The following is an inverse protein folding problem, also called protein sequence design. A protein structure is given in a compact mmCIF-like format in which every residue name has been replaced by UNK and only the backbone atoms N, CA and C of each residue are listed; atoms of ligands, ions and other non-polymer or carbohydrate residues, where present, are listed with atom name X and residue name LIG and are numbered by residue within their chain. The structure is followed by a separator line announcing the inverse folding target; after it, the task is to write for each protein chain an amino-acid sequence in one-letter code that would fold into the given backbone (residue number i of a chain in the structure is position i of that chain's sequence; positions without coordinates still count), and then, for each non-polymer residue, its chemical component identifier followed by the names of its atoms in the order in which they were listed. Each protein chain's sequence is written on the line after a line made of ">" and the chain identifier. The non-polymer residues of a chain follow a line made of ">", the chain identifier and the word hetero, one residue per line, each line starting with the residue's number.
data_IF_958710706769
#
_entry.id   IF_958710706769
#
_cell.length_a   1.000
_cell.length_b   1.000
_cell.length_c   1.000
_cell.angle_alpha   90.00
_cell.angle_beta   90.00
_cell.angle_gamma   90.00
#
_symmetry.space_group_name_H-M   'P 1'
#
loop_
_entity.id
_entity.type
_entity.pdbx_description
1 polymer ?
#
# COMPACT_ATOMS: atom_id res chain seq x y z
N UNK A 1 14.77 -3.64 12.17
CA UNK A 1 13.28 -3.25 11.00
C UNK A 1 14.05 -1.81 10.81
N UNK A 2 14.13 -2.14 9.03
CA UNK A 2 15.02 -1.08 8.08
C UNK A 2 13.93 0.31 7.81
N UNK A 3 14.57 1.21 7.88
CA UNK A 3 14.55 2.61 7.03
C UNK A 3 13.13 2.57 5.67
N UNK A 4 12.99 1.77 5.08
CA UNK A 4 12.57 1.10 3.72
C UNK A 4 10.51 0.74 3.66
N UNK A 5 10.66 0.15 5.10
CA UNK A 5 9.76 -0.06 5.57
C UNK A 5 8.03 1.27 5.28
N UNK A 6 8.73 2.26 5.70
CA UNK A 6 7.91 3.50 5.83
C UNK A 6 7.65 3.96 4.78
N UNK A 7 8.21 3.77 3.10
CA UNK A 7 7.40 4.11 2.48
C UNK A 7 5.94 3.45 1.92
N UNK A 8 4.54 4.07 1.83
CA UNK A 8 3.62 3.50 1.14
C UNK A 8 3.65 2.89 -0.23
N UNK A 9 3.22 2.23 -0.35
CA UNK A 9 3.46 0.31 -1.05
C UNK A 9 4.44 -0.39 -1.23
N UNK A 10 5.48 -0.51 -0.49
CA UNK A 10 5.89 -1.13 -0.15
C UNK A 10 6.06 -2.15 0.64
N UNK A 11 5.62 -3.54 0.64
CA UNK A 11 5.37 -4.68 1.29
C UNK A 11 7.42 -4.99 2.00
N UNK A 12 7.18 -5.48 3.25
CA UNK A 12 8.30 -6.20 3.37
C UNK A 12 9.11 -7.94 2.70
N UNK A 13 8.07 -8.28 2.17
CA UNK A 13 7.80 -9.11 0.76
C UNK A 13 8.62 -8.31 -0.72
N UNK A 14 8.16 -6.82 -0.87
CA UNK A 14 8.50 -6.60 -1.97
C UNK A 14 10.36 -6.20 -1.97
N UNK A 15 10.70 -6.08 -0.44
CA UNK A 15 11.87 -5.53 -0.09
C UNK A 15 12.77 -7.10 -0.11
N UNK A 16 12.54 -8.47 0.32
CA UNK A 16 13.06 -9.64 0.14
C UNK A 16 13.48 -9.81 -1.43
N UNK A 17 12.25 -9.61 -1.98
CA UNK A 17 12.37 -10.35 -3.46
C UNK A 17 13.62 -9.06 -4.37
N UNK A 18 13.70 -7.66 -3.71
CA UNK A 18 14.45 -7.23 -4.31
C UNK A 18 16.27 -7.11 -3.79
N UNK A 19 16.28 -7.94 -2.91
CA UNK A 19 17.76 -7.99 -2.22
C UNK A 19 17.58 -9.67 -2.70
N UNK A 20 19.23 -9.71 -3.30
CA UNK A 20 19.26 -11.01 -3.20
C UNK A 20 19.98 -11.73 -1.95
N UNK A 21 18.90 -12.37 -1.02
CA UNK A 21 19.11 -13.31 0.16
C UNK A 21 20.96 -14.25 -0.01
N UNK A 22 21.30 -14.39 0.51
CA UNK A 22 22.77 -15.13 0.67
C UNK A 22 21.68 -16.05 1.70
N UNK A 23 22.15 -17.36 2.05
CA UNK A 23 22.25 -18.19 2.85
C UNK A 23 23.91 -18.17 3.36
N UNK A 24 24.19 -17.87 4.44
CA UNK A 24 25.78 -17.87 5.10
C UNK A 24 26.29 -16.96 5.38
N UNK A 25 27.06 -16.85 6.61
CA UNK A 25 28.08 -15.96 6.96
C UNK A 25 28.89 -15.46 5.97
N UNK A 26 28.49 -13.75 5.91
CA UNK A 26 29.85 -13.21 5.38
C UNK A 26 29.32 -11.68 5.87
N UNK A 27 30.27 -10.75 6.53
CA UNK A 27 30.10 -9.84 6.95
C UNK A 27 30.56 -8.68 5.98
N UNK A 28 29.96 -7.58 5.51
CA UNK A 28 30.80 -6.24 4.85
C UNK A 28 30.56 -6.72 3.54
N UNK A 29 29.84 -6.57 2.25
CA UNK A 29 30.19 -6.17 1.32
C UNK A 29 28.47 -5.36 0.52
N UNK A 30 27.95 -4.18 1.25
CA UNK A 30 27.37 -4.04 0.46
C UNK A 30 27.57 -1.72 0.75
N UNK A 31 28.95 -1.84 1.89
CA UNK A 31 29.24 -0.33 2.11
C UNK A 31 30.37 0.50 1.20
N UNK A 32 30.25 -0.28 -0.20
CA UNK A 32 31.26 0.36 -0.82
C UNK A 32 30.50 0.50 -2.27
N UNK A 33 29.64 1.36 -3.08
CA UNK A 33 29.32 1.70 -4.06
C UNK A 33 28.81 2.73 -3.81
N UNK A 34 29.17 3.88 -4.56
CA UNK A 34 28.62 5.21 -4.06
C UNK A 34 27.24 5.36 -3.96
N UNK A 35 26.72 6.21 -2.59
CA UNK A 35 25.62 5.95 -2.47
C UNK A 35 24.82 6.95 -3.35
N UNK A 36 24.95 7.34 -4.30
CA UNK A 36 24.22 8.36 -5.35
C UNK A 36 24.10 7.11 -6.28
N UNK A 37 24.93 6.93 -7.06
CA UNK A 37 24.32 5.81 -8.15
C UNK A 37 23.67 4.06 -7.95
N UNK A 38 23.97 4.27 -6.38
CA UNK A 38 22.96 2.84 -6.12
C UNK A 38 21.63 3.36 -5.92
N UNK A 39 21.32 4.73 -5.17
CA UNK A 39 20.31 5.38 -5.09
C UNK A 39 18.94 5.26 -6.01
N UNK A 40 20.02 6.13 -7.25
CA UNK A 40 19.08 6.42 -8.82
C UNK A 40 19.00 4.97 -9.01
N UNK A 41 19.64 3.86 -9.21
CA UNK A 41 19.52 2.45 -9.63
C UNK A 41 18.02 2.07 -8.61
N UNK A 42 18.01 1.89 -7.95
CA UNK A 42 16.77 1.37 -6.70
C UNK A 42 15.70 2.31 -7.58
N UNK A 43 15.75 3.49 -7.80
CA UNK A 43 14.55 4.42 -7.50
C UNK A 43 14.33 3.76 -9.80
N UNK A 44 14.80 3.91 -10.15
CA UNK A 44 14.77 3.52 -11.39
C UNK A 44 13.87 2.04 -11.54
N UNK A 45 14.57 0.76 -10.79
CA UNK A 45 13.83 -0.48 -10.27
C UNK A 45 12.63 0.12 -10.40
N UNK A 46 12.35 0.73 -8.93
CA UNK A 46 11.10 0.88 -8.55
C UNK A 46 10.18 1.81 -9.19
N UNK A 47 10.40 2.53 -10.18
CA UNK A 47 9.42 3.28 -10.83
C UNK A 47 9.14 2.20 -12.09
N UNK A 48 10.00 1.09 -13.19
CA UNK A 48 9.55 0.56 -13.98
C UNK A 48 9.62 -0.99 -13.45
N UNK A 49 9.33 -1.78 -12.54
CA UNK A 49 9.30 -2.93 -12.09
C UNK A 49 9.59 -4.05 -13.49
N UNK A 50 8.42 -3.88 -14.49
CA UNK A 50 8.41 -4.49 -15.47
C UNK A 50 9.73 -4.90 -16.26
N UNK A 51 10.50 -3.82 -16.56
CA UNK A 51 11.80 -4.03 -17.60
C UNK A 51 13.05 -5.07 -16.34
N UNK A 52 13.19 -5.41 -15.03
CA UNK A 52 13.99 -6.00 -14.13
C UNK A 52 13.27 -7.19 -14.15
N UNK A 53 12.11 -7.65 -14.72
CA UNK A 53 11.98 -9.17 -14.94
C UNK A 53 11.33 -9.71 -14.07
N UNK A 54 10.45 -8.53 -13.19
CA UNK A 54 9.75 -8.93 -11.72
C UNK A 54 7.83 -8.99 -12.50
N UNK A 55 7.70 -10.12 -11.72
CA UNK A 55 6.46 -10.64 -12.21
C UNK A 55 4.93 -10.01 -12.16
N UNK A 56 4.21 -10.25 -12.89
CA UNK A 56 2.70 -9.42 -12.97
C UNK A 56 2.31 -9.63 -11.86
N UNK A 57 1.88 -10.84 -11.22
CA UNK A 57 1.23 -11.13 -9.88
C UNK A 57 1.99 -10.17 -8.49
N UNK A 58 3.19 -10.10 -8.99
CA UNK A 58 4.07 -9.35 -7.89
C UNK A 58 3.55 -8.05 -7.80
N UNK A 59 2.90 -6.66 -8.98
CA UNK A 59 2.61 -5.33 -8.80
C UNK A 59 1.40 -5.21 -7.52
N UNK A 60 1.29 -4.21 -7.30
CA UNK A 60 0.42 -4.02 -6.23
C UNK A 60 -1.22 -3.28 -6.89
N UNK A 61 -0.92 -2.84 -8.15
CA UNK A 61 -1.80 -2.09 -9.01
C UNK A 61 -2.23 -3.01 -10.63
N UNK A 62 -2.70 -4.32 -10.34
CA UNK A 62 -2.68 -5.13 -11.59
C UNK A 62 -4.27 -4.50 -12.30
N UNK A 63 -4.09 -4.78 -13.66
CA UNK A 63 -4.96 -4.64 -14.65
C UNK A 63 -6.08 -3.70 -14.08
N UNK A 64 -5.64 -2.10 -14.39
CA UNK A 64 -6.39 -1.10 -14.15
C UNK A 64 -8.03 -0.96 -14.83
N UNK A 65 -8.50 -0.60 -13.85
CA UNK A 65 -10.22 -0.31 -14.73
C UNK A 65 -10.24 0.61 -15.79
N UNK A 66 -9.19 1.72 -15.62
CA UNK A 66 -9.30 2.71 -16.75
C UNK A 66 -8.06 2.28 -17.80
N UNK A 67 -6.83 2.13 -17.08
CA UNK A 67 -5.70 1.85 -18.86
C UNK A 67 -6.01 -0.05 -18.84
N UNK A 68 -5.73 -0.34 -18.40
CA UNK A 68 -6.03 -2.33 -18.16
C UNK A 68 -4.66 -2.18 -17.90
N UNK A 69 -3.51 -1.52 -17.59
CA UNK A 69 -1.83 -1.86 -17.50
C UNK A 69 -1.55 -2.78 -16.04
N UNK A 70 -0.63 -3.23 -16.58
CA UNK A 70 0.10 -3.59 -14.57
C UNK A 70 1.08 -2.61 -14.32
N UNK A 71 0.90 -2.19 -13.23
CA UNK A 71 1.81 -1.07 -12.95
C UNK A 71 1.96 -1.10 -11.34
N UNK A 72 3.28 -0.64 -10.36
CA UNK A 72 3.55 -0.59 -9.54
C UNK A 72 3.58 1.39 -9.51
N UNK A 73 2.34 1.69 -8.41
CA UNK A 73 2.22 2.88 -7.99
C UNK A 73 3.10 3.29 -6.86
N UNK A 74 3.47 4.76 -6.66
CA UNK A 74 4.42 4.82 -5.57
C UNK A 74 3.88 6.42 -4.96
N UNK A 75 3.70 5.68 -3.65
CA UNK A 75 3.69 7.35 -2.61
C UNK A 75 2.57 8.06 -2.73
N UNK A 76 2.46 9.39 -3.28
CA UNK A 76 1.33 10.11 -3.62
C UNK A 76 0.51 9.67 -5.10
N UNK A 77 1.15 8.78 -5.63
CA UNK A 77 0.21 7.93 -6.45
C UNK A 77 -0.96 7.02 -6.08
N UNK A 78 -0.58 6.46 -4.89
CA UNK A 78 -1.14 5.49 -4.37
C UNK A 78 -2.25 6.24 -3.93
N UNK A 79 -2.34 7.26 -3.12
CA UNK A 79 -3.27 7.97 -2.21
C UNK A 79 -4.46 8.45 -3.33
N UNK A 80 -3.73 8.80 -4.54
CA UNK A 80 -4.62 9.54 -5.12
C UNK A 80 -5.77 8.83 -6.26
N UNK A 81 -4.85 7.36 -6.65
CA UNK A 81 -5.30 6.26 -7.49
C UNK A 81 -6.75 5.59 -6.38
N UNK A 82 -6.35 5.67 -4.62
CA UNK A 82 -7.85 5.30 -3.63
C UNK A 82 -8.41 5.97 -3.77
N UNK A 83 -8.24 7.46 -4.38
CA UNK A 83 -9.26 8.51 -3.96
C UNK A 83 -10.19 8.35 -5.34
N UNK A 84 -9.33 8.24 -6.37
CA UNK A 84 -10.08 8.12 -7.71
C UNK A 84 -11.11 6.48 -7.92
N UNK A 85 -11.07 5.88 -7.21
CA UNK A 85 -11.62 4.42 -6.83
C UNK A 85 -12.75 4.61 -6.38
N UNK A 86 -12.56 4.81 -4.82
CA UNK A 86 -13.60 5.59 -4.18
C UNK A 86 -14.45 6.48 -4.93
N UNK A 87 -14.19 7.66 -5.13
CA UNK A 87 -14.88 8.75 -6.04
C UNK A 87 -15.74 8.17 -6.90
N UNK A 88 -15.30 7.50 -8.15
CA UNK A 88 -16.27 6.42 -9.21
C UNK A 88 -17.11 5.27 -8.45
N UNK A 89 -16.88 5.07 -7.29
CA UNK A 89 -17.89 3.82 -6.43
C UNK A 89 -19.00 4.90 -5.83
N UNK A 90 -18.76 5.78 -5.11
CA UNK A 90 -19.52 6.83 -4.95
C UNK A 90 -20.65 7.11 -5.89
N UNK A 91 -20.05 7.66 -7.38
CA UNK A 91 -20.52 8.22 -8.58
C UNK A 91 -21.36 7.26 -8.64
N UNK A 92 -21.28 6.03 -8.88
CA UNK A 92 -22.02 4.39 -9.31
C UNK A 92 -23.14 4.38 -8.66
N UNK A 93 -22.95 5.00 -7.21
CA UNK A 93 -23.58 4.24 -5.91
C UNK A 93 -23.63 3.04 -5.33
N UNK A 94 -22.26 2.33 -5.80
CA UNK A 94 -22.67 1.04 -5.70
C UNK A 94 -22.46 1.38 -3.77
N UNK A 95 -23.26 -0.31 -2.84
CA UNK A 95 -23.50 -0.41 -1.53
C UNK A 95 -21.81 -0.13 -0.88
N UNK A 96 -20.74 -0.65 -1.69
CA UNK A 96 -19.62 -0.01 -0.99
C UNK A 96 -18.81 1.31 -1.16
N UNK A 97 -19.63 1.33 -2.11
CA UNK A 97 -19.08 3.43 -2.25
C UNK A 97 -19.96 4.11 -0.86
N UNK A 98 -21.54 3.71 -0.99
CA UNK A 98 -22.56 4.18 0.25
C UNK A 98 -21.46 4.28 1.13
N UNK A 99 -21.04 3.05 1.81
CA UNK A 99 -20.64 2.38 2.90
C UNK A 99 -19.10 3.43 3.56
N UNK A 100 -18.22 3.40 2.35
CA UNK A 100 -17.17 4.54 2.59
C UNK A 100 -17.89 6.26 2.54
N UNK A 101 -18.69 6.39 2.27
CA UNK A 101 -19.52 8.08 2.23
C UNK A 101 -19.84 8.00 4.01
N UNK A 102 -20.18 7.15 4.27
CA UNK A 102 -20.59 7.04 5.61
C UNK A 102 -19.97 6.83 6.59
N UNK A 103 -18.62 6.19 6.66
CA UNK A 103 -17.35 6.29 7.27
C UNK A 103 -18.03 4.57 7.75
N UNK A 104 -18.49 3.95 7.03
CA UNK A 104 -18.64 2.39 7.83
C UNK A 104 -17.73 1.39 7.33
N UNK A 105 -17.92 0.19 8.27
CA UNK A 105 -17.11 -0.92 7.92
C UNK A 105 -16.92 -1.71 6.43
N UNK A 106 -16.53 -1.42 5.19
CA UNK A 106 -17.39 -2.01 4.57
C UNK A 106 -16.58 -3.87 4.08
N UNK A 107 -16.24 -4.30 4.59
CA UNK A 107 -15.96 -5.85 4.20
C UNK A 107 -16.99 -6.95 4.86
N UNK A 108 -18.22 -6.59 5.28
CA UNK A 108 -19.60 -7.22 5.53
C UNK A 108 -19.06 -7.43 7.43
N UNK A 109 -18.28 -7.15 7.82
CA UNK A 109 -18.02 -6.79 9.23
C UNK A 109 -19.72 -6.29 10.02
N UNK A 110 -19.72 -7.02 10.95
CA UNK A 110 -20.79 -6.79 11.95
C UNK A 110 -20.53 -5.57 12.81
N UNK A 111 -21.31 -4.35 13.11
CA UNK A 111 -21.33 -3.28 13.47
C UNK A 111 -22.12 -2.73 15.00
N UNK A 112 -22.62 -4.17 15.28
CA UNK A 112 -23.71 -4.09 16.15
C UNK A 112 -23.21 -3.53 17.66
N UNK A 113 -21.78 -4.46 17.95
CA UNK A 113 -21.16 -4.24 19.38
C UNK A 113 -19.54 -4.08 18.93
N UNK A 114 -19.15 -3.94 17.58
CA UNK A 114 -17.78 -3.63 17.59
C UNK A 114 -17.66 -1.83 16.47
N UNK A 115 -16.90 -1.23 16.68
CA UNK A 115 -16.62 0.26 16.01
C UNK A 115 -16.67 0.82 16.70
N UNK A 116 -17.02 0.62 17.97
CA UNK A 116 -17.28 1.61 19.50
C UNK A 116 -16.08 2.22 19.51
N UNK A 117 -15.38 3.05 19.41
CA UNK A 117 -14.36 3.44 19.92
C UNK A 117 -14.46 5.17 20.19
N UNK A 118 -14.63 5.38 21.68
CA UNK A 118 -14.73 6.83 21.96
C UNK A 118 -15.28 6.53 23.66
N UNK A 119 -15.30 7.69 24.13
CA UNK A 119 -15.58 7.89 26.48
C UNK A 119 -16.80 7.00 25.84
N UNK A 120 -16.89 6.02 26.71
CA UNK A 120 -18.55 5.32 27.34
C UNK A 120 -19.04 6.35 28.03
N UNK A 121 -20.04 6.67 27.16
CA UNK A 121 -21.89 7.53 27.61
C UNK A 121 -22.08 6.50 28.97
N UNK A 122 -21.31 6.88 30.16
CA UNK A 122 -21.60 6.83 31.44
C UNK A 122 -23.12 7.56 31.79
N UNK A 123 -24.05 6.72 32.38
CA UNK A 123 -25.42 7.50 32.59
C UNK A 123 -25.46 8.73 33.00
N UNK A 124 -25.51 9.93 32.13
CA UNK A 124 -25.71 11.38 32.74
C UNK A 124 -26.51 11.21 34.26
N UNK A 125 -26.13 11.12 35.28
CA UNK A 125 -26.92 11.90 36.43
C UNK A 125 -27.26 12.89 36.41
N UNK A 126 -28.80 13.40 36.25
CA UNK A 126 -29.55 14.44 35.85
C UNK A 126 -29.27 15.35 37.46
N UNK A 127 -28.19 16.40 37.89
CA UNK A 127 -28.14 16.79 39.11
C UNK A 127 -29.27 17.65 39.38
#
# INVERSE_FOLDING_TARGET
>A
MGFWCSFLGFSPQFWHFLSPWPWGHLGTAVTAVSPRAQVERVITIMQNPRQYKIPDWFLNRQKDVKDGKYSQVLANGLDNKLREDLERLKKIRAHRGLRHFWGLRVRGQHTKTTGRRGRTVGVSKKK
#
